data_IF_441855406466
#
_entry.id   IF_441855406466
#
_cell.length_a   1.000
_cell.length_b   1.000
_cell.length_c   1.000
_cell.angle_alpha   90.00
_cell.angle_beta   90.00
_cell.angle_gamma   90.00
#
_symmetry.space_group_name_H-M   'P 1'
#
loop_
_entity.id
_entity.type
_entity.pdbx_description
1 polymer ?
#
# COMPACT_ATOMS: atom_id res chain seq x y z
N UNK A 1 3.20 -24.40 -0.78
CA UNK A 1 4.06 -22.71 0.38
C UNK A 1 4.49 -24.02 1.69
N UNK A 2 5.89 -23.85 1.41
CA UNK A 2 6.46 -24.57 2.37
C UNK A 2 7.92 -24.09 1.97
N UNK A 3 8.08 -22.82 2.82
CA UNK A 3 9.25 -22.09 2.79
C UNK A 3 9.70 -21.22 4.50
N UNK A 4 8.44 -21.94 5.21
CA UNK A 4 8.50 -21.20 6.72
C UNK A 4 9.55 -21.70 7.80
N UNK A 5 11.00 -22.18 7.16
CA UNK A 5 11.70 -23.11 7.94
C UNK A 5 13.17 -22.39 7.98
N UNK A 6 13.71 -21.08 7.34
CA UNK A 6 14.61 -20.36 7.12
C UNK A 6 14.85 -19.37 8.41
N UNK A 7 13.62 -19.29 8.88
CA UNK A 7 14.03 -17.58 9.82
C UNK A 7 13.26 -18.59 11.56
N UNK A 8 14.31 -18.86 11.89
CA UNK A 8 14.04 -19.70 13.34
C UNK A 8 13.57 -18.54 14.29
N UNK A 9 12.66 -17.92 14.07
CA UNK A 9 12.17 -16.92 15.14
C UNK A 9 10.16 -16.67 15.03
N UNK A 10 10.21 -16.30 16.26
CA UNK A 10 8.92 -16.55 16.64
C UNK A 10 8.14 -15.38 15.99
N UNK A 11 7.23 -15.08 15.13
CA UNK A 11 6.75 -13.93 14.78
C UNK A 11 5.95 -12.82 15.55
N UNK A 12 6.44 -12.22 16.08
CA UNK A 12 6.13 -11.56 17.47
C UNK A 12 6.00 -9.82 17.49
N UNK A 13 6.28 -9.49 15.38
CA UNK A 13 6.28 -7.89 15.27
C UNK A 13 5.49 -7.95 14.53
N UNK A 14 4.99 -6.48 14.52
CA UNK A 14 3.58 -6.15 13.61
C UNK A 14 4.11 -5.87 12.10
N UNK A 15 3.26 -6.21 11.17
CA UNK A 15 3.90 -6.44 9.44
C UNK A 15 3.66 -4.81 9.69
N UNK A 16 5.19 -4.64 8.77
CA UNK A 16 5.30 -3.28 7.73
C UNK A 16 4.30 -3.00 7.09
N UNK A 17 4.10 -1.10 6.79
CA UNK A 17 3.16 -1.11 6.13
C UNK A 17 3.38 -1.35 4.56
N UNK A 18 4.98 -1.42 4.33
CA UNK A 18 5.26 -2.33 2.76
C UNK A 18 5.08 -3.48 2.94
N UNK A 19 5.18 -4.83 3.69
CA UNK A 19 4.51 -5.55 3.82
C UNK A 19 2.91 -6.27 3.43
N UNK A 20 2.58 -5.01 4.31
CA UNK A 20 1.01 -4.71 4.04
C UNK A 20 0.36 -4.68 2.35
N UNK A 21 1.36 -3.91 1.83
CA UNK A 21 1.10 -2.96 0.56
C UNK A 21 1.84 -4.48 -0.37
N UNK A 22 2.52 -5.05 -0.57
CA UNK A 22 2.68 -6.04 -0.94
C UNK A 22 1.91 -7.16 -1.13
N UNK A 23 1.14 -7.60 0.18
CA UNK A 23 0.21 -8.64 0.31
C UNK A 23 -1.11 -8.30 -0.68
N UNK A 24 -1.36 -6.86 -0.71
CA UNK A 24 -2.64 -6.45 -1.48
C UNK A 24 -2.02 -6.30 -2.94
N UNK A 25 -1.34 -6.44 -3.38
CA UNK A 25 -0.36 -6.51 -4.63
C UNK A 25 -0.47 -8.25 -4.79
N UNK A 26 -0.30 -9.09 -3.97
CA UNK A 26 -0.12 -10.40 -4.56
C UNK A 26 -2.17 -10.55 -3.94
N UNK A 27 -2.97 -9.76 -3.68
CA UNK A 27 -4.37 -9.78 -4.01
C UNK A 27 -4.80 -10.89 -2.29
N UNK A 28 -4.08 -10.98 -1.45
CA UNK A 28 -4.21 -10.89 -0.36
C UNK A 28 -4.78 -9.89 0.54
N UNK A 29 -5.98 -10.09 1.40
CA UNK A 29 -6.55 -9.02 1.61
C UNK A 29 -7.48 -9.52 2.64
N UNK A 30 -7.93 -8.72 4.10
CA UNK A 30 -8.53 -9.53 5.04
C UNK A 30 -9.93 -9.11 4.73
N UNK A 31 -10.85 -10.33 4.14
CA UNK A 31 -12.21 -10.23 3.71
C UNK A 31 -13.33 -11.27 4.55
N UNK A 32 -14.02 -10.77 4.39
CA UNK A 32 -15.36 -11.84 4.70
C UNK A 32 -16.23 -12.44 4.07
N UNK A 33 -16.33 -13.45 3.59
CA UNK A 33 -17.64 -13.97 2.35
C UNK A 33 -18.88 -13.85 3.13
N UNK A 34 -19.46 -13.27 4.16
CA UNK A 34 -20.47 -13.25 5.04
C UNK A 34 -21.22 -11.50 4.78
N UNK A 35 -20.14 -10.68 4.53
CA UNK A 35 -20.55 -9.78 5.16
C UNK A 35 -21.37 -9.32 3.54
N UNK A 36 -20.47 -9.46 2.16
CA UNK A 36 -21.15 -9.42 1.05
C UNK A 36 -22.58 -10.29 0.92
N UNK A 37 -22.61 -11.46 1.19
CA UNK A 37 -23.41 -12.30 1.22
C UNK A 37 -25.08 -11.80 2.23
N UNK A 38 -24.47 -11.14 3.26
CA UNK A 38 -25.91 -10.47 3.97
C UNK A 38 -26.26 -9.27 3.70
N UNK A 39 -25.54 -8.58 3.07
CA UNK A 39 -25.55 -7.33 2.29
C UNK A 39 -26.73 -7.19 1.11
N UNK A 40 -26.27 -8.32 0.16
CA UNK A 40 -26.67 -8.68 -1.24
C UNK A 40 -28.09 -9.32 -0.70
N UNK A 41 -28.41 -10.41 0.31
CA UNK A 41 -29.77 -10.75 0.80
C UNK A 41 -30.60 -9.58 1.10
N UNK A 42 -30.30 -8.72 2.31
CA UNK A 42 -30.83 -7.61 2.50
C UNK A 42 -31.41 -6.82 1.45
N UNK A 43 -30.47 -6.04 1.17
CA UNK A 43 -30.95 -5.47 -0.29
C UNK A 43 -32.25 -5.93 -1.05
N UNK A 44 -31.79 -7.39 -1.48
CA UNK A 44 -32.61 -7.91 -2.22
C UNK A 44 -33.51 -8.58 -1.34
N UNK A 45 -33.82 -8.58 -0.76
CA UNK A 45 -35.68 -8.66 0.00
C UNK A 45 -36.12 -6.96 0.34
N UNK A 46 -35.51 -6.21 0.24
CA UNK A 46 -36.12 -4.82 0.35
C UNK A 46 -36.58 -4.32 -1.12
N UNK A 47 -35.31 -4.46 -2.06
CA UNK A 47 -35.45 -4.37 -3.31
C UNK A 47 -37.25 -5.41 -3.75
N UNK A 48 -37.53 -6.31 -3.40
CA UNK A 48 -38.16 -7.31 -4.01
C UNK A 48 -39.97 -6.83 -2.92
N UNK A 49 -39.79 -6.00 -1.71
CA UNK A 49 -40.82 -5.42 -1.19
C UNK A 49 -41.38 -4.16 -1.68
N UNK A 50 -40.42 -3.25 -1.81
CA UNK A 50 -40.33 -1.82 -3.15
C UNK A 50 -40.78 -2.09 -4.77
N UNK A 51 -40.70 -3.49 -4.92
CA UNK A 51 -41.03 -3.29 -6.28
C UNK A 51 -42.06 -4.75 -6.50
N UNK A 52 -43.01 -5.06 -5.30
CA UNK A 52 -43.71 -5.76 -4.67
C UNK A 52 -44.77 -5.66 -5.78
N UNK A 53 -45.75 -4.23 -5.93
CA UNK A 53 -46.53 -3.79 -6.40
C UNK A 53 -46.03 -3.68 -8.19
N UNK A 54 -45.25 -3.44 -8.64
CA UNK A 54 -44.56 -3.22 -10.01
C UNK A 54 -44.46 -4.53 -10.34
N UNK A 55 -43.91 -5.54 -10.01
CA UNK A 55 -44.32 -7.14 -9.75
C UNK A 55 -45.63 -7.48 -10.37
N UNK A 56 -46.32 -7.25 -9.14
CA UNK A 56 -47.78 -7.88 -9.10
C UNK A 56 -48.73 -6.91 -10.03
N UNK A 57 -48.29 -5.72 -10.86
CA UNK A 57 -48.96 -5.24 -11.84
C UNK A 57 -48.76 -5.75 -13.13
N UNK A 58 -47.54 -6.03 -13.48
CA UNK A 58 -46.47 -6.76 -14.59
C UNK A 58 -47.49 -8.18 -15.27
N UNK A 59 -47.38 -8.93 -13.52
CA UNK A 59 -48.17 -9.98 -13.40
C UNK A 59 -49.36 -10.38 -14.00
N UNK A 60 -50.25 -9.16 -13.24
CA UNK A 60 -51.58 -9.19 -13.81
C UNK A 60 -51.64 -9.12 -15.35
N UNK A 61 -51.04 -8.11 -15.88
CA UNK A 61 -50.86 -7.46 -17.35
C UNK A 61 -50.21 -8.87 -18.15
N UNK A 62 -49.52 -9.88 -18.08
CA UNK A 62 -49.29 -10.86 -18.47
C UNK A 62 -50.33 -12.12 -18.65
N UNK A 63 -50.94 -11.90 -17.17
CA UNK A 63 -52.11 -13.03 -17.01
C UNK A 63 -53.02 -12.13 -18.00
N UNK A 64 -53.59 -11.49 -18.01
CA UNK A 64 -54.90 -11.09 -19.04
C UNK A 64 -54.22 -11.36 -20.36
N UNK A 65 -52.84 -10.91 -21.16
CA UNK A 65 -52.60 -11.23 -22.17
C UNK A 65 -52.54 -12.64 -22.64
N UNK A 66 -52.54 -13.44 -21.66
CA UNK A 66 -52.57 -15.01 -21.64
C UNK A 66 -53.96 -15.82 -22.01
N UNK A 67 -54.87 -14.93 -20.91
CA UNK A 67 -56.24 -15.24 -20.85
C UNK A 67 -57.55 -15.10 -20.98
N UNK A 68 -57.12 -13.46 -21.75
CA UNK A 68 -58.40 -12.64 -22.16
C UNK A 68 -58.19 -12.72 -23.54
N UNK A 69 -59.07 -13.41 -24.39
CA UNK A 69 -59.07 -14.22 -25.84
C UNK A 69 -60.96 -13.83 -26.54
N UNK A 70 -60.68 -12.53 -27.27
CA UNK A 70 -61.48 -12.44 -28.22
C UNK A 70 -62.22 -13.44 -29.29
N UNK A 71 -61.39 -13.75 -29.56
CA UNK A 71 -61.43 -15.38 -30.37
C UNK A 71 -60.54 -16.15 -30.23
N UNK A 72 -60.75 -17.55 -30.22
CA UNK A 72 -60.05 -18.79 -30.23
C UNK A 72 -58.66 -18.51 -31.00
N UNK A 73 -57.12 -18.50 -29.99
CA UNK A 73 -55.86 -18.39 -30.46
C UNK A 73 -56.03 -19.47 -31.53
N UNK A 74 -55.15 -19.04 -32.58
CA UNK A 74 -54.42 -20.35 -33.78
C UNK A 74 -53.45 -20.01 -33.62
N UNK A 75 -52.48 -20.80 -32.96
CA UNK A 75 -51.20 -20.67 -32.58
C UNK A 75 -50.15 -21.02 -33.66
N UNK A 76 -50.09 -20.24 -34.40
CA UNK A 76 -49.07 -20.76 -35.61
C UNK A 76 -47.75 -20.76 -35.24
N UNK A 77 -46.71 -21.06 -36.03
CA UNK A 77 -44.99 -21.33 -35.60
C UNK A 77 -44.41 -19.73 -35.36
N UNK A 78 -44.99 -18.44 -36.25
CA UNK A 78 -44.89 -17.23 -35.74
C UNK A 78 -45.37 -16.75 -34.42
N UNK A 79 -46.92 -17.15 -34.46
CA UNK A 79 -47.27 -16.70 -32.88
C UNK A 79 -46.55 -17.11 -31.62
N UNK A 80 -46.39 -18.42 -31.94
CA UNK A 80 -45.32 -19.21 -30.65
C UNK A 80 -43.65 -18.50 -30.72
N UNK A 81 -43.49 -17.82 -31.66
CA UNK A 81 -42.14 -17.28 -31.34
C UNK A 81 -42.72 -15.67 -30.82
N UNK A 82 -43.50 -15.29 -31.28
CA UNK A 82 -43.75 -13.75 -30.66
C UNK A 82 -44.23 -14.16 -29.35
N UNK A 83 -44.92 -15.00 -28.98
CA UNK A 83 -45.52 -15.28 -27.41
C UNK A 83 -43.93 -15.78 -26.76
N UNK A 84 -43.49 -16.35 -27.12
CA UNK A 84 -41.70 -16.32 -26.32
C UNK A 84 -41.61 -14.98 -26.39
N UNK A 85 -40.91 -14.50 -26.90
CA UNK A 85 -40.32 -13.15 -27.37
C UNK A 85 -41.21 -12.19 -26.24
N UNK A 86 -42.08 -12.58 -26.07
CA UNK A 86 -43.14 -11.39 -25.45
C UNK A 86 -42.77 -11.90 -24.07
N UNK A 87 -43.22 -12.95 -23.62
CA UNK A 87 -42.29 -13.72 -22.28
C UNK A 87 -41.13 -13.55 -21.96
N UNK A 88 -40.21 -13.62 -22.11
CA UNK A 88 -38.46 -13.31 -22.49
C UNK A 88 -38.67 -11.71 -22.30
N UNK A 89 -39.21 -11.15 -22.81
CA UNK A 89 -38.68 -9.33 -22.65
C UNK A 89 -39.48 -9.42 -21.34
N UNK A 90 -40.81 -9.86 -20.79
CA UNK A 90 -41.34 -9.50 -19.60
C UNK A 90 -40.89 -10.03 -18.77
N UNK A 91 -40.02 -11.28 -18.27
CA UNK A 91 -39.39 -11.32 -17.34
C UNK A 91 -38.14 -10.63 -17.54
N UNK A 92 -37.27 -10.10 -18.16
CA UNK A 92 -36.76 -9.29 -18.25
C UNK A 92 -36.81 -7.90 -17.93
N UNK A 93 -38.00 -7.88 -18.04
CA UNK A 93 -38.67 -6.29 -17.45
C UNK A 93 -38.65 -6.46 -16.07
N UNK A 94 -39.58 -7.47 -15.30
CA UNK A 94 -39.70 -7.72 -14.52
C UNK A 94 -38.66 -7.85 -13.16
N UNK A 95 -37.88 -8.58 -13.84
CA UNK A 95 -36.17 -8.87 -13.08
C UNK A 95 -35.23 -7.76 -12.92
N UNK A 96 -35.20 -6.66 -13.80
CA UNK A 96 -34.41 -5.16 -13.97
C UNK A 96 -34.33 -4.68 -12.55
N UNK A 97 -35.25 -4.30 -12.17
CA UNK A 97 -35.12 -3.68 -10.80
C UNK A 97 -34.77 -4.34 -9.63
N UNK A 98 -35.34 -5.37 -9.52
CA UNK A 98 -34.33 -6.21 -8.44
C UNK A 98 -33.02 -6.95 -8.70
N UNK A 99 -32.79 -6.98 -9.95
CA UNK A 99 -31.31 -7.33 -10.08
C UNK A 99 -30.28 -6.33 -10.21
N UNK A 100 -30.66 -5.06 -10.74
CA UNK A 100 -30.00 -3.59 -11.00
C UNK A 100 -29.12 -3.24 -9.28
N UNK A 101 -30.68 -3.51 -8.18
CA UNK A 101 -30.35 -3.12 -6.92
C UNK A 101 -29.13 -4.31 -6.17
N UNK A 102 -29.78 -5.30 -6.46
CA UNK A 102 -28.59 -6.54 -6.21
C UNK A 102 -27.15 -6.20 -6.67
N UNK A 103 -26.89 -6.31 -8.03
CA UNK A 103 -26.00 -6.00 -8.56
C UNK A 103 -24.92 -4.55 -8.05
N UNK A 104 -25.49 -3.67 -8.09
CA UNK A 104 -25.16 -2.48 -7.23
C UNK A 104 -24.49 -2.84 -5.62
N UNK A 105 -25.64 -2.93 -5.28
CA UNK A 105 -25.40 -3.63 -3.10
C UNK A 105 -23.88 -4.36 -3.28
N UNK A 106 -23.99 -5.38 -4.11
CA UNK A 106 -23.02 -6.65 -3.85
C UNK A 106 -21.40 -6.01 -4.61
N UNK A 107 -21.63 -5.05 -5.63
CA UNK A 107 -20.31 -4.34 -5.80
C UNK A 107 -19.71 -3.24 -4.60
N UNK A 108 -20.89 -2.66 -4.66
CA UNK A 108 -20.71 -1.61 -3.40
C UNK A 108 -20.01 -2.37 -2.15
N UNK A 109 -20.47 -3.34 -1.56
CA UNK A 109 -20.63 -4.34 -0.58
C UNK A 109 -18.98 -5.04 -0.45
N UNK A 110 -18.37 -4.92 -1.59
CA UNK A 110 -16.84 -5.68 -2.05
C UNK A 110 -16.37 -4.79 -1.98
N UNK A 111 -16.68 -3.40 -2.54
CA UNK A 111 -15.51 -2.13 -2.61
C UNK A 111 -15.39 -2.10 -1.22
N UNK A 112 -16.63 -1.67 -0.28
CA UNK A 112 -16.38 -1.47 0.77
C UNK A 112 -15.50 -1.96 1.18
N UNK A 113 -15.33 -3.02 1.58
CA UNK A 113 -14.70 -4.39 2.58
C UNK A 113 -13.40 -4.44 1.86
N UNK A 114 -13.05 -4.38 0.48
CA UNK A 114 -12.04 -4.44 -0.11
C UNK A 114 -11.00 -2.67 -0.46
N UNK A 115 -11.60 -2.46 -0.71
CA UNK A 115 -11.21 -0.90 -1.52
C UNK A 115 -11.14 -1.39 -2.89
N UNK A 116 -11.02 -0.78 -3.96
CA UNK A 116 -10.10 -1.18 -5.13
C UNK A 116 -9.26 -1.90 -4.94
N UNK A 117 -8.46 -2.89 -5.22
CA UNK A 117 -7.32 -3.53 -5.84
C UNK A 117 -7.31 -4.44 -6.87
N UNK A 118 -6.52 -4.27 -7.72
CA UNK A 118 -6.78 -5.23 -9.07
C UNK A 118 -5.05 -5.96 -8.79
N UNK A 119 -5.30 -7.31 -8.66
CA UNK A 119 -4.00 -7.94 -8.97
C UNK A 119 -3.69 -8.68 -10.01
N UNK A 120 -2.87 -8.41 -11.37
CA UNK A 120 -2.90 -8.93 -11.92
C UNK A 120 -2.04 -10.34 -12.00
N UNK A 121 -0.94 -10.55 -10.84
CA UNK A 121 -0.52 -11.99 -10.17
C UNK A 121 -1.82 -13.00 -10.26
N UNK A 122 -2.52 -11.90 -9.44
CA UNK A 122 -4.14 -13.55 -9.18
C UNK A 122 -4.85 -13.88 -10.33
N UNK A 123 -4.59 -13.87 -11.49
CA UNK A 123 -4.71 -14.35 -12.46
C UNK A 123 -4.03 -14.79 -13.26
N UNK A 124 -2.78 -15.33 -13.00
CA UNK A 124 -2.14 -16.07 -13.56
C UNK A 124 -2.05 -17.65 -13.66
N UNK A 125 -2.36 -18.48 -13.80
CA UNK A 125 -3.09 -20.22 -13.79
C UNK A 125 -1.52 -20.86 -12.78
N UNK A 126 -2.12 -20.76 -11.34
CA UNK A 126 -0.66 -21.72 -10.62
C UNK A 126 -1.40 -23.09 -10.71
N UNK A 127 -0.62 -24.11 -11.30
CA UNK A 127 -1.16 -25.59 -11.25
C UNK A 127 -0.79 -26.36 -9.99
N UNK A 128 -0.19 -25.78 -8.83
CA UNK A 128 -0.18 -25.90 -7.80
C UNK A 128 -1.71 -25.91 -6.79
N UNK A 129 -2.93 -25.21 -7.64
CA UNK A 129 -3.89 -25.12 -7.17
C UNK A 129 -5.08 -26.80 -7.56
N UNK A 130 -4.30 -26.98 -8.36
CA UNK A 130 -4.97 -28.30 -9.37
C UNK A 130 -4.53 -29.55 -8.78
N UNK A 131 -3.75 -29.65 -7.46
CA UNK A 131 -3.41 -31.26 -6.79
C UNK A 131 -4.79 -31.58 -5.85
N UNK A 132 -4.97 -32.90 -6.18
CA UNK A 132 -6.05 -33.19 -5.48
C UNK A 132 -5.56 -33.38 -4.17
N UNK A 133 -4.13 -33.76 -3.64
CA UNK A 133 -4.03 -34.30 -2.72
C UNK A 133 -3.77 -33.32 -1.57
N UNK A 134 -2.98 -32.37 -2.21
CA UNK A 134 -2.76 -30.91 -1.45
C UNK A 134 -4.21 -30.26 -1.02
N UNK A 135 -5.36 -30.33 -1.58
CA UNK A 135 -6.78 -29.70 -1.36
C UNK A 135 -7.47 -30.93 -0.58
N UNK A 136 -6.93 -32.17 -0.54
CA UNK A 136 -7.55 -32.89 0.29
C UNK A 136 -7.04 -32.74 2.03
N UNK A 137 -5.91 -32.61 1.76
CA UNK A 137 -5.32 -32.49 3.28
C UNK A 137 -5.59 -31.04 3.54
N UNK A 138 -5.50 -30.08 3.09
CA UNK A 138 -6.17 -29.14 3.49
C UNK A 138 -7.66 -28.60 3.87
N UNK A 139 -8.66 -29.54 3.75
CA UNK A 139 -9.63 -29.74 4.22
C UNK A 139 -9.63 -30.41 5.60
N UNK A 140 -8.69 -31.52 6.07
CA UNK A 140 -8.28 -31.71 7.37
C UNK A 140 -7.33 -31.32 7.80
N UNK A 141 -7.08 -30.13 8.39
CA UNK A 141 -6.46 -29.46 9.35
C UNK A 141 -7.21 -28.76 10.10
N UNK A 142 -6.65 -28.71 11.53
CA UNK A 142 -7.05 -27.35 12.61
C UNK A 142 -7.99 -26.76 12.12
N UNK A 143 -7.42 -25.99 11.18
CA UNK A 143 -8.21 -24.74 10.82
C UNK A 143 -9.69 -25.08 9.88
N UNK A 144 -9.71 -26.31 9.46
CA UNK A 144 -10.80 -26.29 8.52
C UNK A 144 -11.82 -26.94 9.44
N UNK A 145 -11.39 -27.54 10.51
CA UNK A 145 -12.65 -28.24 11.89
C UNK A 145 -12.93 -26.46 12.54
N UNK A 146 -12.39 -25.83 12.92
CA UNK A 146 -13.05 -24.24 13.93
C UNK A 146 -13.93 -24.11 12.65
N UNK A 147 -13.77 -23.75 10.97
CA UNK A 147 -14.48 -22.93 10.26
C UNK A 147 -15.65 -24.05 10.38
N UNK A 148 -15.90 -25.24 10.16
CA UNK A 148 -16.61 -26.13 10.34
C UNK A 148 -17.77 -25.72 11.77
N UNK A 149 -17.22 -25.90 12.80
CA UNK A 149 -17.78 -25.50 14.06
C UNK A 149 -18.22 -23.78 14.00
N UNK A 150 -17.68 -23.05 13.47
CA UNK A 150 -18.08 -21.65 13.22
C UNK A 150 -19.30 -21.75 12.29
N UNK A 151 -19.51 -22.58 10.90
CA UNK A 151 -20.27 -22.19 10.34
C UNK A 151 -21.77 -23.24 11.04
N UNK A 152 -21.71 -24.52 11.49
CA UNK A 152 -22.63 -25.09 12.55
C UNK A 152 -23.64 -24.05 13.34
N UNK A 153 -21.96 -23.09 14.28
CA UNK A 153 -23.47 -22.38 15.07
C UNK A 153 -24.08 -21.28 14.40
N UNK A 154 -23.11 -20.76 12.98
CA UNK A 154 -24.09 -19.69 12.25
C UNK A 154 -25.49 -20.23 11.75
N UNK A 155 -25.44 -21.54 11.08
CA UNK A 155 -26.87 -22.23 10.91
C UNK A 155 -27.89 -22.80 11.75
N UNK A 156 -27.18 -22.97 13.01
CA UNK A 156 -28.37 -23.29 14.57
C UNK A 156 -28.73 -21.84 15.08
N UNK A 157 -27.70 -20.83 15.02
CA UNK A 157 -28.56 -19.82 15.14
C UNK A 157 -29.96 -19.22 14.06
N UNK A 158 -29.11 -19.13 12.85
CA UNK A 158 -30.04 -18.49 11.39
C UNK A 158 -31.69 -19.66 12.35
N UNK A 159 -31.54 -20.66 12.33
CA UNK A 159 -32.32 -21.73 12.61
C UNK A 159 -33.51 -21.34 13.65
N UNK A 160 -32.59 -21.55 14.62
CA UNK A 160 -33.32 -20.87 15.83
C UNK A 160 -34.62 -19.69 15.74
N UNK A 161 -33.91 -18.62 15.31
CA UNK A 161 -34.20 -17.09 14.70
C UNK A 161 -35.79 -17.56 13.98
N UNK A 162 -35.05 -18.17 12.74
CA UNK A 162 -36.23 -19.02 11.82
C UNK A 162 -37.84 -19.71 12.31
N UNK A 163 -37.07 -19.93 13.40
CA UNK A 163 -37.90 -21.16 14.10
C UNK A 163 -38.96 -20.29 14.94
N UNK A 164 -37.96 -19.70 15.78
CA UNK A 164 -39.05 -18.80 16.74
C UNK A 164 -39.97 -17.79 15.83
N UNK A 165 -39.42 -16.79 15.15
CA UNK A 165 -40.50 -16.17 13.57
C UNK A 165 -41.23 -17.07 13.60
N UNK A 166 -41.44 -17.73 12.53
CA UNK A 166 -42.34 -18.43 12.15
C UNK A 166 -43.57 -19.33 13.00
N UNK A 167 -43.12 -19.85 14.41
CA UNK A 167 -44.01 -20.06 15.97
C UNK A 167 -44.77 -19.03 16.32
N UNK A 168 -44.24 -17.78 16.63
CA UNK A 168 -45.05 -16.87 16.73
C UNK A 168 -46.21 -16.28 15.88
N UNK A 169 -45.73 -16.31 14.32
CA UNK A 169 -46.57 -16.20 13.20
C UNK A 169 -48.24 -17.53 13.68
N UNK A 170 -47.37 -18.45 13.42
CA UNK A 170 -48.49 -19.57 13.53
C UNK A 170 -49.75 -18.96 14.40
N UNK A 171 -49.35 -18.55 15.51
CA UNK A 171 -50.61 -18.11 16.91
C UNK A 171 -51.44 -17.50 15.83
N UNK A 172 -51.33 -16.27 14.69
CA UNK A 172 -51.99 -15.77 13.90
C UNK A 172 -52.95 -16.31 12.92
N UNK A 173 -52.24 -17.74 12.42
CA UNK A 173 -53.11 -18.59 11.33
C UNK A 173 -54.52 -18.50 11.68
N UNK A 174 -55.08 -19.23 12.84
CA UNK A 174 -56.48 -19.21 12.98
C UNK A 174 -56.92 -18.33 12.55
N UNK A 175 -56.99 -16.90 12.63
CA UNK A 175 -57.54 -15.89 12.19
C UNK A 175 -57.81 -15.67 10.75
N UNK A 176 -56.84 -16.17 10.05
CA UNK A 176 -57.04 -16.05 8.60
C UNK A 176 -58.03 -16.72 7.89
N UNK A 177 -58.96 -17.94 8.63
CA UNK A 177 -59.43 -18.64 7.84
C UNK A 177 -61.13 -17.85 6.97
N UNK A 178 -61.66 -16.74 7.87
CA UNK A 178 -62.47 -16.10 7.61
C UNK A 178 -62.06 -14.67 6.72
N UNK A 179 -60.93 -14.21 5.99
CA UNK A 179 -60.06 -12.99 5.38
C UNK A 179 -60.38 -13.88 4.16
N UNK A 180 -60.04 -12.78 3.25
CA UNK A 180 -60.08 -12.79 1.87
C UNK A 180 -58.64 -13.42 1.31
N UNK A 181 -58.65 -14.01 -0.05
CA UNK A 181 -57.71 -14.20 -0.31
C UNK A 181 -56.57 -13.77 -0.73
N UNK A 182 -57.06 -12.21 -1.16
CA UNK A 182 -56.04 -11.47 -1.68
C UNK A 182 -55.35 -11.01 0.47
N UNK A 183 -55.87 -10.95 1.21
CA UNK A 183 -55.26 -10.23 2.39
C UNK A 183 -54.84 -11.63 2.61
N UNK A 184 -55.01 -12.88 2.61
CA UNK A 184 -53.74 -14.04 3.00
C UNK A 184 -52.79 -13.75 2.31
N UNK A 185 -52.68 -13.70 1.14
CA UNK A 185 -51.60 -13.38 0.05
C UNK A 185 -50.63 -11.87 0.75
N UNK A 186 -51.23 -10.91 1.10
CA UNK A 186 -50.72 -9.88 1.35
C UNK A 186 -49.96 -10.32 3.27
N UNK A 187 -50.45 -10.52 3.79
CA UNK A 187 -50.33 -11.13 5.06
C UNK A 187 -49.13 -12.38 5.02
N UNK A 188 -48.89 -13.32 4.14
CA UNK A 188 -47.83 -13.96 3.62
C UNK A 188 -46.57 -13.38 3.49
N UNK A 189 -46.76 -12.08 2.44
CA UNK A 189 -45.83 -11.48 2.10
C UNK A 189 -45.19 -10.29 3.27
N UNK A 190 -45.72 -9.97 4.37
CA UNK A 190 -45.38 -9.15 5.11
C UNK A 190 -44.88 -10.20 5.81
N UNK A 191 -45.13 -10.88 6.10
CA UNK A 191 -44.77 -12.14 7.45
C UNK A 191 -43.16 -12.41 6.91
N UNK A 192 -43.35 -13.17 5.57
CA UNK A 192 -42.04 -13.72 5.16
C UNK A 192 -41.15 -12.32 5.28
N UNK A 193 -41.59 -11.15 4.72
CA UNK A 193 -40.84 -10.23 4.91
C UNK A 193 -40.16 -10.03 5.86
N UNK A 194 -40.82 -9.95 7.30
CA UNK A 194 -40.25 -9.44 8.57
C UNK A 194 -39.37 -10.87 9.02
N UNK A 195 -39.50 -12.55 8.63
CA UNK A 195 -38.72 -13.04 8.66
C UNK A 195 -37.52 -13.05 8.36
N UNK A 196 -37.00 -12.65 6.85
CA UNK A 196 -36.47 -12.30 6.51
C UNK A 196 -35.38 -11.30 7.15
N UNK A 197 -36.12 -10.16 7.68
CA UNK A 197 -35.15 -9.04 7.84
C UNK A 197 -35.15 -9.18 9.48
N UNK A 198 -35.69 -10.41 10.46
CA UNK A 198 -35.04 -10.50 11.41
C UNK A 198 -33.55 -11.59 11.35
N UNK A 199 -33.75 -12.37 10.53
CA UNK A 199 -32.95 -13.45 9.93
C UNK A 199 -31.43 -13.00 9.53
N UNK A 200 -31.32 -11.97 8.46
CA UNK A 200 -30.74 -10.91 7.95
C UNK A 200 -29.76 -10.18 9.06
N UNK A 201 -30.77 -9.34 9.54
CA UNK A 201 -30.20 -8.77 11.09
C UNK A 201 -28.85 -9.48 12.10
N UNK A 202 -29.76 -10.56 12.38
CA UNK A 202 -28.94 -11.37 12.81
C UNK A 202 -27.41 -12.18 12.56
N UNK A 203 -27.43 -12.17 10.94
CA UNK A 203 -26.67 -13.17 10.24
C UNK A 203 -25.56 -11.77 9.83
N UNK A 204 -26.05 -10.38 10.01
CA UNK A 204 -25.01 -9.02 10.23
C UNK A 204 -24.31 -9.18 11.25
N UNK A 205 -25.08 -9.27 12.47
CA UNK A 205 -24.40 -9.27 13.38
C UNK A 205 -22.79 -10.66 13.42
N UNK A 206 -23.34 -11.92 13.21
CA UNK A 206 -22.46 -13.06 12.75
C UNK A 206 -21.55 -11.99 12.24
N UNK A 207 -21.82 -11.71 10.58
CA UNK A 207 -20.73 -11.27 9.93
C UNK A 207 -20.00 -10.23 10.17
N UNK A 208 -20.03 -9.42 10.91
CA UNK A 208 -19.51 -8.32 11.81
C UNK A 208 -17.98 -9.41 12.33
N UNK A 209 -18.88 -10.63 12.98
CA UNK A 209 -17.69 -11.11 14.24
C UNK A 209 -16.98 -11.69 13.49
N UNK A 210 -17.58 -12.44 12.57
CA UNK A 210 -16.57 -13.41 11.34
C UNK A 210 -15.47 -12.40 10.86
N UNK A 211 -15.98 -11.37 10.25
CA UNK A 211 -15.31 -10.27 9.15
C UNK A 211 -14.31 -9.62 10.59
N UNK A 212 -14.11 -9.78 12.24
CA UNK A 212 -13.43 -8.98 12.94
C UNK A 212 -12.48 -10.11 13.31
N UNK A 213 -12.85 -10.91 13.15
CA UNK A 213 -12.10 -12.22 13.53
C UNK A 213 -11.26 -12.76 12.30
N UNK A 214 -11.72 -12.43 10.82
CA UNK A 214 -10.73 -12.41 9.71
C UNK A 214 -9.90 -11.26 9.24
N UNK A 215 -9.61 -10.30 10.00
CA UNK A 215 -9.28 -9.30 10.32
C UNK A 215 -8.02 -8.97 10.99
N UNK A 216 -8.35 -9.81 12.48
CA UNK A 216 -7.25 -9.97 13.37
C UNK A 216 -6.42 -11.00 12.90
N UNK A 217 -6.90 -12.29 12.55
CA UNK A 217 -6.16 -13.43 12.00
C UNK A 217 -5.46 -12.91 10.85
N UNK A 218 -6.02 -11.90 9.91
CA UNK A 218 -5.10 -11.47 9.23
C UNK A 218 -3.27 -10.65 9.44
N UNK A 219 -3.87 -10.10 10.15
CA UNK A 219 -2.78 -8.99 10.67
C UNK A 219 -2.01 -10.69 11.12
N UNK A 220 -2.21 -11.16 11.95
CA UNK A 220 -1.64 -12.19 12.69
C UNK A 220 -0.48 -12.54 11.95
N UNK A 221 -0.92 -13.26 10.96
CA UNK A 221 -0.92 -14.24 9.79
C UNK A 221 0.51 -13.26 9.11
N UNK A 222 0.01 -11.77 8.78
CA UNK A 222 0.91 -10.90 8.56
C UNK A 222 2.32 -10.38 9.21
N UNK A 223 2.56 -11.01 10.88
CA UNK A 223 3.66 -10.67 11.64
C UNK A 223 4.73 -10.86 11.16
N UNK A 224 6.07 -10.33 11.52
CA UNK A 224 6.98 -10.30 11.18
C UNK A 224 7.71 -10.74 12.27
N UNK A 225 8.93 -11.55 11.71
CA UNK A 225 10.21 -12.09 12.61
C UNK A 225 10.85 -10.67 13.09
N UNK A 226 11.69 -10.86 14.32
CA UNK A 226 12.93 -9.66 14.35
C UNK A 226 13.97 -9.46 13.09
N UNK A 227 13.90 -10.27 12.53
CA UNK A 227 14.95 -10.56 11.75
C UNK A 227 14.64 -9.88 10.09
N UNK A 228 12.93 -10.15 9.97
CA UNK A 228 12.45 -9.92 9.21
C UNK A 228 12.63 -8.48 8.67
N UNK A 229 12.00 -7.60 9.65
CA UNK A 229 12.08 -6.43 10.22
C UNK A 229 13.42 -6.06 10.21
N UNK A 230 14.55 -6.22 10.46
CA UNK A 230 16.05 -5.64 9.77
C UNK A 230 16.28 -6.04 8.76
N UNK A 231 15.55 -6.74 8.26
CA UNK A 231 16.32 -6.94 6.60
C UNK A 231 15.43 -6.34 5.88
N UNK A 232 14.13 -6.04 5.71
CA UNK A 232 12.98 -5.24 5.26
C UNK A 232 13.71 -3.87 5.94
N UNK A 233 14.20 -3.17 6.93
CA UNK A 233 15.14 -1.82 7.08
C UNK A 233 16.34 -1.87 6.12
N UNK A 234 16.86 -2.68 6.14
CA UNK A 234 18.13 -2.49 5.36
C UNK A 234 18.05 -1.98 3.81
N UNK A 235 16.86 -3.10 3.58
CA UNK A 235 16.55 -3.19 1.79
C UNK A 235 15.87 -1.93 1.41
N UNK A 236 14.99 -0.99 2.37
CA UNK A 236 14.60 0.57 2.24
C UNK A 236 15.71 1.53 2.31
N UNK A 237 16.43 1.32 3.64
CA UNK A 237 17.14 2.81 3.83
C UNK A 237 18.42 2.31 3.37
N UNK A 238 19.25 1.36 2.91
CA UNK A 238 20.38 0.64 2.84
C UNK A 238 21.17 0.23 3.88
N UNK A 239 22.38 -0.72 4.11
CA UNK A 239 22.79 -0.77 5.13
C UNK A 239 23.70 0.17 5.85
N UNK A 240 23.01 0.22 6.85
CA UNK A 240 24.48 1.74 7.28
C UNK A 240 25.87 1.38 6.94
N UNK A 241 26.45 -0.10 7.50
CA UNK A 241 27.89 -0.05 7.00
C UNK A 241 28.23 0.48 5.59
N UNK A 242 27.54 0.21 4.46
CA UNK A 242 27.74 0.18 3.44
C UNK A 242 27.07 1.93 3.30
N UNK A 243 26.05 2.86 3.68
CA UNK A 243 26.47 3.82 3.70
C UNK A 243 27.58 4.94 4.57
N UNK A 244 27.93 4.16 5.78
CA UNK A 244 28.65 4.57 6.43
C UNK A 244 30.59 4.32 5.18
N UNK A 245 30.57 3.33 4.61
CA UNK A 245 31.27 3.37 3.93
C UNK A 245 31.99 4.18 2.67
N UNK A 246 30.62 4.40 2.10
CA UNK A 246 30.58 5.45 0.95
C UNK A 246 31.22 7.12 1.20
N UNK A 247 30.23 6.94 2.66
CA UNK A 247 31.03 8.69 3.28
C UNK A 247 32.41 8.24 3.20
N UNK A 248 33.16 7.30 4.20
CA UNK A 248 34.26 7.01 4.65
C UNK A 248 34.94 7.24 3.28
N UNK A 249 34.44 6.65 1.43
CA UNK A 249 35.19 6.60 0.61
C UNK A 249 35.37 8.54 -0.49
N UNK A 250 33.68 8.63 0.15
CA UNK A 250 33.60 10.09 -0.47
C UNK A 250 35.02 10.94 -0.05
N UNK A 251 34.83 10.61 0.74
CA UNK A 251 35.81 12.13 2.19
C UNK A 251 37.48 11.74 1.63
N UNK A 252 38.10 10.62 1.71
CA UNK A 252 38.78 9.93 0.87
C UNK A 252 39.45 10.53 -0.42
N UNK A 253 38.77 10.26 -1.40
CA UNK A 253 38.34 10.82 -2.97
C UNK A 253 38.67 12.58 -2.90
N UNK A 254 37.75 13.30 -1.83
CA UNK A 254 37.79 14.88 -1.56
C UNK A 254 39.71 15.07 -0.68
N UNK A 255 39.74 14.27 -0.40
CA UNK A 255 41.10 14.55 0.31
C UNK A 255 42.61 14.14 -0.48
N UNK A 256 42.00 12.98 -1.36
CA UNK A 256 43.40 12.85 -2.89
C UNK A 256 43.01 14.18 -3.72
N UNK A 257 41.94 14.53 -4.00
CA UNK A 257 41.90 15.83 -5.20
C UNK A 257 42.79 17.09 -4.10
N UNK A 258 42.11 17.42 -2.85
CA UNK A 258 42.89 18.48 -2.60
C UNK A 258 44.08 18.56 -2.17
N UNK A 259 44.89 17.10 -1.82
CA UNK A 259 46.37 17.17 -2.68
C UNK A 259 46.86 17.38 -3.43
N UNK A 260 46.29 16.61 -4.98
CA UNK A 260 46.74 16.81 -6.55
C UNK A 260 46.62 18.42 -6.57
N UNK A 261 45.82 19.25 -5.73
CA UNK A 261 46.46 20.63 -6.12
C UNK A 261 47.12 21.84 -5.12
N UNK A 262 47.65 20.72 -4.62
CA UNK A 262 48.86 21.58 -3.89
C UNK A 262 50.47 21.86 -4.68
N UNK A 263 50.32 20.98 -5.84
CA UNK A 263 51.66 21.33 -6.50
C UNK A 263 51.18 22.74 -7.38
N UNK A 264 50.72 22.55 -7.56
CA UNK A 264 49.75 24.17 -8.43
C UNK A 264 49.80 25.08 -7.43
N UNK A 265 50.25 25.51 -6.16
CA UNK A 265 50.31 26.30 -5.53
C UNK A 265 51.26 27.50 -5.83
N UNK A 266 51.00 28.92 -5.42
CA UNK A 266 52.35 29.91 -5.79
C UNK A 266 53.02 29.81 -4.41
N UNK A 267 52.36 29.70 -3.34
CA UNK A 267 52.84 29.77 -1.99
C UNK A 267 51.86 29.03 -0.69
N UNK A 268 52.66 28.40 -0.02
CA UNK A 268 51.99 27.91 1.39
C UNK A 268 52.29 28.28 2.41
N UNK A 269 51.13 28.79 3.17
CA UNK A 269 51.42 29.88 4.51
C UNK A 269 51.10 28.51 6.03
N UNK A 270 51.88 28.49 6.26
CA UNK A 270 52.02 27.33 7.69
C UNK A 270 52.05 28.61 9.21
N UNK A 271 51.33 27.36 9.92
CA UNK A 271 51.11 27.88 11.31
C UNK A 271 52.38 26.59 11.93
N UNK A 272 53.77 26.44 12.17
CA UNK A 272 54.95 25.22 12.28
C UNK A 272 54.21 23.82 12.42
N UNK A 273 53.76 23.50 13.09
CA UNK A 273 53.48 22.21 13.53
C UNK A 273 51.50 22.12 13.33
N UNK A 274 50.96 23.10 13.69
CA UNK A 274 49.59 22.82 13.25
C UNK A 274 48.46 23.34 11.82
N UNK A 275 49.02 24.31 11.01
CA UNK A 275 48.25 24.93 9.99
C UNK A 275 48.63 24.55 8.87
N UNK A 276 48.24 24.34 7.95
CA UNK A 276 49.15 24.59 6.07
C UNK A 276 48.09 24.97 5.15
N UNK A 277 47.68 26.10 4.63
CA UNK A 277 47.19 26.83 3.61
C UNK A 277 47.84 27.10 2.62
N UNK A 278 47.17 26.49 1.32
CA UNK A 278 48.23 26.79 -0.16
C UNK A 278 47.26 27.64 -0.48
N UNK A 279 47.76 28.68 -1.64
CA UNK A 279 47.01 30.01 -2.07
C UNK A 279 47.98 29.76 -3.44
N UNK A 280 47.12 30.04 -4.55
CA UNK A 280 47.15 30.46 -5.94
C UNK A 280 46.85 31.62 -6.37
N UNK A 281 47.79 32.42 -7.18
CA UNK A 281 47.07 33.50 -8.08
C UNK A 281 48.14 34.02 -9.23
N UNK A 282 46.86 33.57 -10.24
CA UNK A 282 47.61 34.55 -11.27
C UNK A 282 46.86 35.97 -11.85
N UNK A 283 47.62 36.72 -11.80
CA UNK A 283 47.29 38.18 -12.24
C UNK A 283 46.70 38.42 -13.30
N UNK A 284 46.91 37.80 -14.22
CA UNK A 284 45.86 37.34 -15.80
C UNK A 284 44.60 37.42 -15.73
N UNK A 285 44.70 36.11 -14.80
CA UNK A 285 43.33 35.00 -15.12
C UNK A 285 42.37 35.13 -13.87
N UNK A 286 42.87 35.55 -12.72
CA UNK A 286 42.21 35.85 -11.38
C UNK A 286 41.94 37.04 -10.99
N UNK A 287 40.95 37.19 -10.29
CA UNK A 287 40.68 38.87 -9.62
C UNK A 287 41.11 38.74 -8.14
N UNK A 288 41.01 37.33 -7.66
CA UNK A 288 41.44 37.50 -6.25
C UNK A 288 41.90 36.00 -5.93
N UNK A 289 43.47 35.76 -4.92
CA UNK A 289 44.04 34.84 -4.91
C UNK A 289 43.05 33.66 -4.26
N UNK A 290 43.05 32.29 -4.58
CA UNK A 290 41.89 31.33 -4.12
C UNK A 290 42.97 30.35 -3.48
N UNK A 291 41.98 29.52 -2.49
CA UNK A 291 42.79 28.17 -1.54
C UNK A 291 42.57 27.37 -2.42
N UNK A 292 43.37 26.73 -2.69
CA UNK A 292 43.61 25.16 -2.97
C UNK A 292 43.56 24.00 -2.23
N UNK A 293 44.03 24.13 -1.21
CA UNK A 293 44.21 22.86 -0.01
C UNK A 293 44.09 24.05 1.12
N UNK A 294 43.30 23.51 2.24
CA UNK A 294 44.11 23.80 3.74
C UNK A 294 43.74 22.22 4.50
N UNK A 295 44.61 22.53 5.58
CA UNK A 295 44.34 21.09 6.62
C UNK A 295 44.96 21.69 8.23
N UNK A 296 45.05 20.73 9.00
CA UNK A 296 45.26 20.24 10.30
C UNK A 296 45.51 19.50 10.67
N UNK A 297 47.09 19.37 11.55
CA UNK A 297 47.73 18.34 12.24
C UNK A 297 48.54 17.52 10.97
N UNK A 298 48.09 16.50 10.90
CA UNK A 298 48.70 15.38 10.29
C UNK A 298 48.01 16.09 8.50
N UNK A 299 46.88 16.48 8.08
CA UNK A 299 46.77 17.07 6.96
C UNK A 299 47.69 18.32 6.53
N UNK A 300 48.17 19.16 7.59
CA UNK A 300 48.81 20.15 7.68
C UNK A 300 50.27 19.28 7.08
N UNK A 301 50.81 18.36 7.85
CA UNK A 301 52.10 17.79 7.61
C UNK A 301 52.35 17.54 6.05
N UNK A 302 51.43 16.83 5.72
CA UNK A 302 51.17 16.03 4.02
C UNK A 302 51.51 17.37 3.12
N UNK A 303 51.16 18.21 3.54
CA UNK A 303 50.97 19.70 2.29
C UNK A 303 51.58 19.98 2.30
N UNK A 304 52.58 20.21 3.38
CA UNK A 304 54.12 20.97 3.65
C UNK A 304 55.02 19.87 3.27
N UNK A 305 54.87 18.35 2.90
CA UNK A 305 55.74 17.57 2.52
C UNK A 305 55.24 17.48 1.19
N UNK A 306 54.17 17.70 0.62
CA UNK A 306 54.27 17.59 -0.90
C UNK A 306 54.58 19.24 -1.50
N UNK A 307 54.53 20.34 -0.92
CA UNK A 307 55.16 21.34 -1.02
C UNK A 307 56.39 21.13 -1.41
N UNK A 308 57.08 20.95 -0.35
CA UNK A 308 58.55 20.67 -0.31
C UNK A 308 59.06 19.92 -1.80
N UNK A 309 58.55 18.73 -1.88
CA UNK A 309 58.62 17.41 -2.86
C UNK A 309 58.45 18.43 -4.17
N UNK A 310 57.57 19.80 -4.44
CA UNK A 310 57.36 19.81 -5.70
C UNK A 310 58.02 21.32 -5.56
N UNK A 311 58.66 21.78 -4.93
CA UNK A 311 59.44 23.16 -4.72
C UNK A 311 58.93 24.30 -4.27
N UNK A 312 57.17 24.43 -4.18
CA UNK A 312 56.52 25.46 -3.44
C UNK A 312 56.98 26.19 -1.91
N UNK A 313 56.85 27.46 -2.03
CA UNK A 313 57.03 28.15 -1.51
C UNK A 313 56.87 27.53 0.09
N UNK A 314 57.53 28.00 1.33
CA UNK A 314 56.71 28.01 2.80
C UNK A 314 56.98 28.51 3.00
N UNK A 315 56.13 29.51 3.36
CA UNK A 315 56.18 30.79 4.24
C UNK A 315 55.29 30.70 5.80
N UNK A 316 56.53 30.73 6.81
CA UNK A 316 55.90 31.19 8.14
C UNK A 316 55.03 31.96 8.48
N UNK A 317 53.58 32.20 8.42
CA UNK A 317 52.92 33.16 9.56
C UNK A 317 51.33 32.59 10.26
N UNK A 318 51.77 33.01 10.86
CA UNK A 318 50.50 32.17 12.66
C UNK A 318 49.36 32.80 12.22
N UNK A 319 49.98 34.06 11.96
CA UNK A 319 48.09 35.21 12.12
C UNK A 319 47.44 34.52 10.99
N UNK A 320 48.28 34.70 9.42
CA UNK A 320 47.65 34.59 7.96
C UNK A 320 46.98 33.28 8.45
N UNK A 321 47.48 32.13 8.63
CA UNK A 321 47.14 30.80 8.43
C UNK A 321 46.26 30.49 9.21
N UNK A 322 45.88 30.80 10.47
CA UNK A 322 45.06 30.82 11.17
C UNK A 322 43.49 31.54 10.88
N UNK A 323 43.60 32.52 10.37
CA UNK A 323 42.77 33.47 9.77
C UNK A 323 41.78 32.64 8.56
N UNK A 324 43.05 32.41 7.60
CA UNK A 324 42.33 31.52 6.23
C UNK A 324 41.99 30.38 6.95
N UNK A 325 42.42 29.65 7.07
CA UNK A 325 41.98 28.42 7.45
C UNK A 325 40.85 28.46 8.61
N UNK A 326 40.26 29.23 8.85
CA UNK A 326 39.11 29.69 9.63
C UNK A 326 37.90 30.15 8.40
N UNK A 327 38.60 31.15 8.09
CA UNK A 327 37.60 31.90 7.49
C UNK A 327 37.22 31.95 5.52
N UNK A 328 38.05 30.96 5.19
CA UNK A 328 37.69 30.60 3.91
C UNK A 328 38.01 29.10 3.62
N UNK A 329 36.82 28.80 2.37
CA UNK A 329 36.94 27.36 1.79
C UNK A 329 37.80 27.02 0.98
N UNK A 330 37.91 25.79 0.69
CA UNK A 330 38.60 25.10 -0.27
C UNK A 330 38.40 25.69 -1.68
N UNK A 331 38.81 25.90 -2.62
CA UNK A 331 38.50 26.22 -4.30
C UNK A 331 37.80 27.73 -3.68
N UNK A 332 37.72 28.57 -2.34
CA UNK A 332 37.19 29.48 -2.97
C UNK A 332 37.89 30.99 -2.81
N UNK A 333 37.58 31.92 -3.00
CA UNK A 333 38.30 33.48 -2.83
C UNK A 333 38.68 33.36 -1.75
N UNK A 334 39.73 34.45 -1.32
CA UNK A 334 40.36 35.04 -0.46
C UNK A 334 38.93 36.15 -0.04
N UNK A 335 38.86 36.67 1.13
CA UNK A 335 38.01 38.04 1.63
C UNK A 335 38.85 39.07 1.42
N UNK A 336 38.29 39.71 0.79
CA UNK A 336 38.85 41.37 0.99
C UNK A 336 39.30 41.99 2.31
N UNK A 337 39.21 41.61 3.19
CA UNK A 337 39.83 41.73 4.72
C UNK A 337 41.38 41.15 4.56
N UNK A 338 41.38 39.98 4.19
CA UNK A 338 42.89 39.35 4.20
C UNK A 338 43.95 39.73 2.81
N UNK A 339 43.57 40.62 1.65
CA UNK A 339 43.97 40.89 0.75
C UNK A 339 45.12 41.41 0.88
N UNK A 340 45.14 42.38 2.08
CA UNK A 340 46.47 43.37 1.89
C UNK A 340 47.46 42.00 2.35
N UNK A 341 47.49 41.52 3.48
CA UNK A 341 48.51 40.35 3.77
C UNK A 341 48.78 39.74 2.76
N UNK A 342 47.64 38.99 2.41
CA UNK A 342 48.15 37.77 0.98
C UNK A 342 48.97 38.36 -0.55
N UNK A 343 48.57 39.52 -0.12
CA UNK A 343 49.24 40.12 -1.34
C UNK A 343 51.01 40.55 -1.18
N UNK A 344 51.26 41.37 0.47
CA UNK A 344 52.60 41.00 0.76
C UNK A 344 53.34 39.88 0.77
N UNK A 345 51.95 38.62 1.30
CA UNK A 345 53.26 37.32 1.41
C UNK A 345 53.36 36.91 -0.30
N UNK A 346 52.74 37.08 -1.47
CA UNK A 346 52.56 36.45 -2.61
C UNK A 346 53.70 37.77 -3.23
N UNK A 347 54.14 39.13 -2.59
CA UNK A 347 55.05 39.83 -3.60
C UNK A 347 55.95 39.39 -2.63
N UNK A 348 56.25 38.72 -1.54
CA UNK A 348 57.61 38.46 -0.96
C UNK A 348 58.12 37.41 -1.38
N UNK A 349 57.23 36.66 -2.33
CA UNK A 349 57.30 35.11 -2.70
C UNK A 349 57.85 35.36 -4.09
N UNK A 350 57.07 36.45 -4.72
CA UNK A 350 57.50 36.26 -6.29
C UNK A 350 59.29 37.15 -6.22
N UNK A 351 58.99 38.05 -5.67
CA UNK A 351 60.38 38.59 -5.35
C UNK A 351 61.69 37.39 -5.12
N UNK A 352 61.39 36.44 -4.27
CA UNK A 352 62.36 35.61 -3.60
C UNK A 352 62.47 34.40 -5.47
N UNK A 353 61.21 34.33 -6.11
CA UNK A 353 61.37 33.96 -7.50
C UNK A 353 61.86 34.37 -8.47
N UNK A 354 62.03 35.70 -8.00
CA UNK A 354 62.58 36.37 -9.52
C UNK A 354 61.94 37.01 -10.43
N UNK A 355 60.44 36.82 -10.26
CA UNK A 355 58.97 37.24 -11.36
C UNK A 355 58.67 38.52 -10.73
N UNK A 356 58.62 39.19 -11.83
CA UNK A 356 58.16 40.59 -11.81
C UNK A 356 56.36 40.12 -11.79
N UNK A 357 56.07 40.80 -10.68
CA UNK A 357 54.35 41.02 -10.42
C UNK A 357 53.38 41.01 -11.93
#
# INVERSE_FOLDING_TARGET
MAEDSESGGEKTEDASSRKLLKSREEGQVAKSIEIPSVFVLLTGVIALYFSASYIYNNLVVVFQHNFKFDKIPVLTHLEIINLLAYHTQKIIILCIPVMSVIVLFALISNFAQVGFSVSWQSLEPKFSRLDPINGFKQKFTSRAIVEFLKTLIKVSVISMVAYHSIKTELSQTPFLYDTSVGYILLYMLKVSFWIFVKVCLIMFVVAVLDYAYQKWKFLEDQKMTKKEVKDEMKQTEGDPLVKSRIRQLQHQAARKRMMADVPHADVVVTNPTRLAVALKYDGKTMDAPKVLAKGAGPVAENIRRIARENNVPLVEDKQLARNLYKSVDIGSEVPTELYQAVAELLAYVYKLKGKKL
#
